data_IF_407051056846
#
_entry.id   IF_407051056846
#
_cell.length_a   1.000
_cell.length_b   1.000
_cell.length_c   1.000
_cell.angle_alpha   90.00
_cell.angle_beta   90.00
_cell.angle_gamma   90.00
#
_symmetry.space_group_name_H-M   'P 1'
#
loop_
_entity.id
_entity.type
_entity.pdbx_description
1 polymer ?
#
# COMPACT_ATOMS: atom_id res chain seq x y z
N UNK A 1 -11.80 -7.27 -52.18
CA UNK A 1 -11.18 -7.73 -50.79
C UNK A 1 -9.97 -7.35 -50.61
N UNK A 2 -9.01 -6.57 -49.71
CA UNK A 2 -7.92 -6.82 -49.70
C UNK A 2 -6.98 -7.56 -49.14
N UNK A 3 -5.99 -8.31 -49.29
CA UNK A 3 -5.14 -9.26 -48.39
C UNK A 3 -5.11 -9.02 -47.03
N UNK A 4 -5.23 -10.69 -46.23
CA UNK A 4 -4.61 -10.02 -44.49
C UNK A 4 -3.39 -9.37 -44.41
N UNK A 5 -2.53 -9.50 -45.77
CA UNK A 5 -1.10 -9.33 -45.52
C UNK A 5 -0.42 -7.98 -45.46
N UNK A 6 -1.00 -6.84 -45.62
CA UNK A 6 -0.69 -5.47 -46.16
C UNK A 6 -0.88 -4.80 -44.48
N UNK A 7 -1.19 -5.49 -43.42
CA UNK A 7 -1.92 -4.18 -41.93
C UNK A 7 -0.02 -4.71 -41.07
N UNK A 8 1.12 -5.24 -42.13
CA UNK A 8 2.06 -5.13 -40.83
C UNK A 8 3.51 -4.17 -41.05
N UNK A 9 3.40 -3.00 -41.03
CA UNK A 9 4.81 -1.88 -41.49
C UNK A 9 5.23 -1.37 -40.38
N UNK A 10 5.17 -3.02 -39.45
CA UNK A 10 5.96 -2.77 -38.42
C UNK A 10 6.43 -4.37 -37.21
N UNK A 11 6.85 -5.18 -38.71
CA UNK A 11 7.40 -6.22 -38.50
C UNK A 11 8.51 -6.46 -38.88
N UNK A 12 9.73 -5.21 -38.15
CA UNK A 12 10.99 -5.57 -37.77
C UNK A 12 11.06 -7.42 -38.14
N UNK A 13 12.29 -7.63 -39.04
CA UNK A 13 12.39 -8.70 -39.19
C UNK A 13 13.64 -9.40 -38.04
N UNK A 14 12.70 -9.96 -37.05
CA UNK A 14 13.42 -10.22 -35.78
C UNK A 14 13.93 -11.68 -36.46
N UNK A 15 15.43 -11.96 -36.23
CA UNK A 15 15.82 -13.31 -36.93
C UNK A 15 14.96 -14.42 -35.89
N UNK A 16 14.77 -15.22 -36.66
CA UNK A 16 14.56 -16.43 -36.12
C UNK A 16 15.16 -16.93 -34.61
N UNK A 17 16.27 -16.90 -34.16
CA UNK A 17 16.64 -16.89 -32.71
C UNK A 17 16.65 -15.72 -32.17
N UNK A 18 15.94 -14.70 -32.34
CA UNK A 18 15.76 -13.49 -31.12
C UNK A 18 14.46 -13.14 -30.60
N UNK A 19 13.42 -14.19 -31.30
CA UNK A 19 12.61 -14.24 -30.75
C UNK A 19 12.19 -14.97 -29.65
N UNK A 20 12.89 -15.91 -29.49
CA UNK A 20 12.15 -16.73 -28.44
C UNK A 20 13.69 -16.70 -27.18
N UNK A 21 14.64 -16.27 -27.73
CA UNK A 21 15.66 -14.94 -26.22
C UNK A 21 14.48 -13.60 -25.99
N UNK A 22 13.86 -12.96 -26.71
CA UNK A 22 13.19 -12.51 -25.93
C UNK A 22 12.16 -12.07 -25.34
N UNK A 23 11.33 -14.11 -25.93
CA UNK A 23 10.21 -14.20 -24.68
C UNK A 23 10.94 -14.42 -23.21
N UNK A 24 12.05 -15.09 -23.51
CA UNK A 24 12.77 -15.68 -22.39
C UNK A 24 13.35 -14.40 -21.61
N UNK A 25 14.01 -13.61 -22.14
CA UNK A 25 14.32 -12.37 -21.16
C UNK A 25 13.31 -11.81 -20.43
N UNK A 26 11.69 -11.84 -21.26
CA UNK A 26 10.47 -10.96 -20.71
C UNK A 26 9.57 -11.82 -19.62
N UNK A 27 10.17 -13.06 -19.08
CA UNK A 27 9.61 -14.05 -17.82
C UNK A 27 10.94 -13.97 -17.13
N UNK A 28 12.19 -14.27 -17.76
CA UNK A 28 13.33 -13.66 -16.38
C UNK A 28 13.49 -12.19 -15.58
N UNK A 29 13.15 -11.22 -16.39
CA UNK A 29 13.06 -9.90 -16.14
C UNK A 29 12.08 -9.73 -14.43
N UNK A 30 11.39 -9.97 -14.26
CA UNK A 30 10.41 -10.47 -13.28
C UNK A 30 11.11 -10.47 -11.86
N UNK A 31 11.92 -11.77 -12.00
CA UNK A 31 13.01 -12.79 -11.15
C UNK A 31 13.85 -11.96 -10.92
N UNK A 32 14.70 -11.25 -11.91
CA UNK A 32 15.50 -10.61 -11.59
C UNK A 32 15.46 -9.07 -10.57
N UNK A 33 14.13 -8.58 -10.79
CA UNK A 33 13.95 -7.38 -10.43
C UNK A 33 13.57 -7.77 -8.92
N UNK A 34 12.78 -8.50 -9.03
CA UNK A 34 12.48 -9.49 -7.42
C UNK A 34 13.54 -9.70 -6.13
N UNK A 35 14.76 -10.13 -7.33
CA UNK A 35 15.84 -10.41 -6.40
C UNK A 35 16.51 -8.84 -5.65
N UNK A 36 17.10 -8.51 -6.47
CA UNK A 36 17.02 -6.84 -6.99
C UNK A 36 16.55 -6.19 -5.66
N UNK A 37 15.72 -6.21 -5.55
CA UNK A 37 14.57 -5.74 -4.38
C UNK A 37 14.96 -6.13 -2.95
N UNK A 38 15.01 -7.61 -3.23
CA UNK A 38 15.19 -7.98 -1.54
C UNK A 38 16.69 -7.49 -1.55
N UNK A 39 17.90 -7.28 -2.57
CA UNK A 39 19.24 -7.46 -2.28
C UNK A 39 19.49 -5.86 -2.41
N UNK A 40 18.41 -5.09 -2.49
CA UNK A 40 18.64 -3.52 -3.33
C UNK A 40 19.77 -2.91 -1.67
N UNK A 41 19.51 -2.69 -0.27
CA UNK A 41 20.06 -2.25 0.60
C UNK A 41 21.78 -3.45 0.87
N UNK A 42 21.49 -4.26 0.15
CA UNK A 42 22.87 -5.36 0.90
C UNK A 42 22.06 -6.50 1.60
N UNK A 43 22.31 -5.96 3.10
CA UNK A 43 21.56 -7.11 3.89
C UNK A 43 20.09 -6.17 4.81
N UNK A 44 19.39 -5.25 3.99
CA UNK A 44 18.61 -4.62 4.74
C UNK A 44 19.10 -3.48 5.44
N UNK A 45 17.98 -2.67 5.63
CA UNK A 45 18.25 -1.40 6.76
C UNK A 45 17.22 -1.29 8.00
N UNK A 46 17.33 -1.28 8.79
CA UNK A 46 16.77 -0.91 9.91
C UNK A 46 17.05 0.72 10.37
N UNK A 47 16.11 1.56 10.31
CA UNK A 47 16.12 2.79 10.30
C UNK A 47 15.82 3.05 11.75
N UNK A 48 16.17 4.38 12.27
CA UNK A 48 15.55 4.58 13.52
C UNK A 48 14.27 4.37 14.32
N UNK A 49 13.69 4.32 13.32
CA UNK A 49 11.77 4.02 13.36
C UNK A 49 11.87 3.12 13.60
N UNK A 50 12.12 1.85 12.94
CA UNK A 50 12.01 0.72 12.84
C UNK A 50 12.75 0.10 14.18
N UNK A 51 13.52 0.42 14.58
CA UNK A 51 14.46 0.70 15.87
C UNK A 51 13.32 -0.13 16.96
N UNK A 52 12.28 1.50 17.22
CA UNK A 52 11.52 1.21 18.34
C UNK A 52 10.30 0.21 18.35
N UNK A 53 9.86 -0.14 17.16
CA UNK A 53 8.85 -1.18 16.82
C UNK A 53 9.72 -2.57 17.27
N UNK A 54 11.06 -2.56 16.73
CA UNK A 54 11.76 -3.88 16.95
C UNK A 54 11.60 -4.47 18.31
N UNK A 55 12.12 -3.14 19.17
CA UNK A 55 12.18 -3.40 20.65
C UNK A 55 11.22 -3.76 21.53
N UNK A 56 10.16 -2.85 20.71
CA UNK A 56 8.73 -3.24 21.51
C UNK A 56 8.14 -4.60 21.34
N UNK A 57 8.48 -5.31 19.92
CA UNK A 57 8.41 -6.48 19.73
C UNK A 57 8.96 -7.71 20.37
N UNK A 58 10.29 -7.33 20.49
CA UNK A 58 11.30 -8.30 21.25
C UNK A 58 10.62 -8.42 22.83
N UNK A 59 10.12 -7.52 23.58
CA UNK A 59 9.50 -7.30 24.72
C UNK A 59 9.34 -8.94 25.09
N UNK A 60 9.07 -8.93 26.54
CA UNK A 60 8.47 -10.37 26.78
C UNK A 60 6.81 -9.89 27.54
N UNK A 61 6.54 -9.07 26.35
CA UNK A 61 5.15 -9.05 26.94
C UNK A 61 4.10 -10.05 26.30
N UNK A 62 2.16 -10.18 26.51
CA UNK A 62 1.55 -10.77 25.93
C UNK A 62 1.30 -10.56 24.60
N UNK A 63 1.62 -11.90 23.56
CA UNK A 63 1.06 -11.25 21.85
C UNK A 63 0.16 -10.05 21.78
N UNK A 64 -1.33 -10.54 22.16
CA UNK A 64 -2.43 -9.51 21.81
C UNK A 64 -1.86 -7.89 22.74
N UNK A 65 -1.10 -8.07 23.89
CA UNK A 65 -0.66 -6.61 24.19
C UNK A 65 0.17 -6.31 23.51
N UNK A 66 1.11 -6.66 22.75
CA UNK A 66 1.97 -5.89 22.23
C UNK A 66 1.09 -5.56 20.41
N UNK A 67 0.62 -6.27 20.33
CA UNK A 67 -0.51 -5.69 19.22
C UNK A 67 -1.66 -4.94 18.91
N UNK A 68 -2.08 -4.63 20.43
CA UNK A 68 -2.93 -4.05 20.91
C UNK A 68 -2.76 -2.23 20.81
N UNK A 69 -1.24 -2.01 21.22
CA UNK A 69 -0.84 -0.82 21.71
C UNK A 69 -0.20 -0.06 20.47
N UNK A 70 -1.44 1.04 20.32
CA UNK A 70 -1.50 2.55 19.14
C UNK A 70 -0.34 3.61 20.17
N UNK A 71 -0.20 3.03 21.83
CA UNK A 71 0.90 4.58 22.23
C UNK A 71 2.59 3.39 21.59
N UNK A 72 2.72 3.15 21.56
CA UNK A 72 4.05 2.15 20.62
C UNK A 72 4.38 2.09 19.51
N UNK A 73 3.02 1.93 18.37
CA UNK A 73 3.09 0.85 17.54
C UNK A 73 2.54 2.07 15.82
N UNK A 74 1.98 3.39 16.94
CA UNK A 74 1.14 4.62 16.47
C UNK A 74 2.06 5.85 17.21
N UNK A 75 3.08 5.24 17.97
CA UNK A 75 3.44 6.78 18.45
C UNK A 75 2.28 7.73 19.19
N UNK A 76 0.95 6.90 19.75
CA UNK A 76 -0.12 7.48 20.45
C UNK A 76 -1.70 7.53 19.43
N UNK A 77 -0.94 7.65 18.18
CA UNK A 77 -1.73 7.94 16.84
C UNK A 77 -2.51 7.10 16.21
N UNK A 78 -3.58 6.35 17.25
CA UNK A 78 -4.24 5.19 16.71
C UNK A 78 -5.29 4.74 15.46
N UNK A 79 -4.39 4.28 14.55
CA UNK A 79 -4.80 3.73 13.31
C UNK A 79 -5.75 2.78 12.92
N UNK A 80 -6.07 1.74 13.71
CA UNK A 80 -6.65 0.60 13.58
C UNK A 80 -6.11 -0.30 12.70
N UNK A 81 -4.80 -0.37 12.39
CA UNK A 81 -3.72 -1.48 11.27
C UNK A 81 -3.41 -2.53 12.21
N UNK A 82 -4.37 -3.08 13.41
CA UNK A 82 -3.26 -4.12 14.38
C UNK A 82 -2.87 -5.40 12.98
N UNK A 83 -3.60 -5.98 12.07
CA UNK A 83 -2.92 -6.90 11.21
C UNK A 83 -1.98 -6.34 10.36
N UNK A 84 -1.25 -5.07 10.24
CA UNK A 84 0.67 -5.04 9.77
C UNK A 84 1.19 -5.31 10.81
N UNK A 85 0.94 -5.04 12.16
CA UNK A 85 1.63 -5.14 13.50
C UNK A 85 2.04 -6.98 13.65
N UNK A 86 0.97 -7.77 13.34
CA UNK A 86 1.57 -8.99 13.54
C UNK A 86 2.29 -9.16 12.19
N UNK A 87 2.32 -8.50 11.16
CA UNK A 87 3.66 -8.90 9.99
C UNK A 87 4.60 -8.54 11.06
N UNK A 88 5.00 -6.63 11.28
CA UNK A 88 5.95 -6.28 11.76
C UNK A 88 6.66 -7.40 12.87
N UNK A 89 6.16 -7.92 13.74
CA UNK A 89 6.04 -8.94 15.04
C UNK A 89 6.95 -9.93 14.61
N UNK A 90 6.12 -10.40 13.21
CA UNK A 90 7.18 -11.59 12.74
C UNK A 90 8.26 -11.81 12.28
N UNK A 91 8.74 -10.16 11.43
CA UNK A 91 9.88 -9.99 10.86
C UNK A 91 10.47 -9.52 11.90
N UNK A 92 10.48 -9.29 12.96
CA UNK A 92 11.49 -8.70 14.06
C UNK A 92 11.63 -9.98 14.93
N UNK A 93 10.75 -10.83 15.11
CA UNK A 93 11.47 -12.39 15.54
C UNK A 93 12.42 -12.91 14.67
N UNK A 94 11.81 -12.57 13.45
CA UNK A 94 12.97 -13.65 12.29
C UNK A 94 14.52 -12.81 12.50
N UNK A 95 14.11 -11.26 12.60
CA UNK A 95 15.66 -10.40 13.05
C UNK A 95 16.61 -10.94 14.19
N UNK A 96 15.55 -11.34 15.43
CA UNK A 96 15.97 -11.74 16.67
C UNK A 96 16.93 -13.23 16.59
N UNK A 97 16.34 -13.91 16.07
CA UNK A 97 16.22 -15.16 15.86
C UNK A 97 17.92 -15.37 14.84
N UNK A 98 17.58 -14.35 13.42
CA UNK A 98 19.41 -14.37 12.96
C UNK A 98 20.38 -13.82 13.76
N UNK A 99 19.88 -12.50 14.39
CA UNK A 99 21.25 -11.89 15.43
C UNK A 99 21.63 -12.99 16.61
N UNK A 100 20.97 -13.90 16.86
CA UNK A 100 20.91 -15.26 17.59
C UNK A 100 22.01 -16.10 17.23
N UNK A 101 21.91 -16.04 15.49
CA UNK A 101 22.92 -17.53 15.17
C UNK A 101 23.76 -16.12 14.50
N UNK A 102 24.83 -14.99 14.55
CA UNK A 102 25.77 -14.61 13.88
C UNK A 102 25.14 -14.04 12.58
N UNK A 103 23.90 -14.06 12.24
CA UNK A 103 23.45 -13.62 10.71
C UNK A 103 23.11 -12.48 9.82
N UNK A 104 23.92 -11.42 9.98
CA UNK A 104 23.61 -10.35 9.83
C UNK A 104 22.65 -9.93 8.82
N UNK A 105 21.38 -10.47 8.55
CA UNK A 105 20.47 -9.99 7.48
C UNK A 105 19.52 -9.27 8.47
N UNK A 106 18.96 -8.62 8.02
CA UNK A 106 17.75 -7.26 8.19
C UNK A 106 16.80 -7.19 6.94
N UNK A 107 16.41 -7.93 5.93
CA UNK A 107 15.51 -8.28 4.86
C UNK A 107 14.18 -8.95 5.43
N UNK A 108 13.19 -8.11 5.75
CA UNK A 108 11.79 -8.96 6.42
C UNK A 108 11.28 -9.78 5.46
N UNK A 109 11.28 -10.93 6.60
CA UNK A 109 10.12 -11.75 6.16
C UNK A 109 9.18 -11.91 5.15
N UNK A 110 8.44 -10.92 5.34
CA UNK A 110 7.26 -10.72 5.22
C UNK A 110 7.49 -9.70 3.72
N UNK A 111 8.30 -9.14 4.01
CA UNK A 111 8.47 -8.45 2.54
C UNK A 111 9.37 -9.64 0.85
N UNK A 112 9.70 -10.31 1.72
CA UNK A 112 10.00 -11.03 0.42
C UNK A 112 8.98 -12.19 0.15
N UNK A 113 8.50 -12.95 0.91
CA UNK A 113 7.06 -13.64 0.91
C UNK A 113 6.25 -12.89 0.24
N UNK A 114 5.62 -11.74 0.64
CA UNK A 114 5.06 -10.94 0.18
C UNK A 114 5.09 -10.11 -1.09
N UNK A 115 6.17 -10.17 -1.43
CA UNK A 115 6.52 -9.61 -3.20
C UNK A 115 6.41 -10.65 -4.10
N UNK A 116 6.91 -12.01 -3.28
CA UNK A 116 6.72 -13.09 -4.30
C UNK A 116 5.56 -13.38 -4.45
N UNK A 117 4.52 -13.34 -2.94
CA UNK A 117 2.79 -13.83 -3.51
C UNK A 117 2.38 -12.64 -4.69
N UNK A 118 2.28 -11.54 -4.17
CA UNK A 118 1.82 -10.46 -5.16
C UNK A 118 1.99 -10.75 -6.65
N UNK A 119 3.65 -10.96 -7.15
CA UNK A 119 3.77 -11.47 -8.39
C UNK A 119 2.83 -12.82 -8.70
N UNK A 120 2.57 -13.84 -8.03
CA UNK A 120 2.15 -14.86 -8.24
C UNK A 120 0.54 -14.21 -8.29
N UNK A 121 0.11 -13.88 -7.37
CA UNK A 121 -1.68 -12.92 -7.50
C UNK A 121 -1.59 -12.36 -9.14
N UNK A 122 -0.94 -11.09 -9.27
CA UNK A 122 -0.59 -10.82 -10.16
C UNK A 122 -1.11 -11.40 -11.04
N UNK A 123 0.58 -12.46 -11.63
CA UNK A 123 0.32 -13.40 -12.80
C UNK A 123 -0.96 -14.05 -13.03
N UNK A 124 -1.55 -15.02 -11.63
CA UNK A 124 -2.92 -15.46 -12.21
C UNK A 124 -4.07 -14.70 -12.37
N UNK A 125 -4.02 -12.90 -11.91
CA UNK A 125 -5.21 -12.59 -12.36
C UNK A 125 -4.72 -12.13 -13.69
N UNK A 126 -3.98 -11.26 -13.84
CA UNK A 126 -3.46 -11.19 -15.08
C UNK A 126 -4.19 -11.80 -16.52
N UNK A 127 -3.37 -13.29 -16.54
CA UNK A 127 -3.78 -14.12 -16.99
C UNK A 127 -5.14 -14.92 -17.16
N UNK A 128 -5.78 -15.10 -15.93
CA UNK A 128 -6.70 -15.58 -16.13
C UNK A 128 -8.11 -15.02 -16.42
N UNK A 129 -7.87 -13.36 -15.66
CA UNK A 129 -9.19 -12.46 -15.26
C UNK A 129 -9.30 -11.70 -16.36
N UNK A 130 -8.08 -11.06 -16.33
CA UNK A 130 -7.30 -10.06 -17.95
C UNK A 130 -7.20 -10.48 -19.18
N UNK A 131 -7.07 -12.07 -19.13
CA UNK A 131 -6.84 -12.93 -20.27
C UNK A 131 -5.18 -12.23 -21.27
N UNK A 132 -4.39 -11.85 -20.52
CA UNK A 132 -3.57 -11.13 -20.54
C UNK A 132 -2.41 -12.11 -21.41
N UNK A 133 -1.29 -11.83 -22.32
CA UNK A 133 -0.89 -12.81 -23.02
C UNK A 133 0.71 -12.98 -21.96
N UNK A 134 1.62 -14.09 -21.32
CA UNK A 134 2.52 -14.26 -20.77
C UNK A 134 3.22 -13.04 -20.97
N UNK A 135 4.18 -13.14 -21.82
CA UNK A 135 4.99 -11.53 -22.51
C UNK A 135 4.53 -10.29 -21.38
N UNK A 136 3.28 -9.86 -21.73
CA UNK A 136 2.31 -8.46 -21.31
C UNK A 136 2.61 -9.12 -19.94
N UNK A 137 1.82 -9.65 -19.67
CA UNK A 137 1.45 -9.93 -17.91
C UNK A 137 3.11 -9.27 -17.41
N UNK A 138 4.43 -10.41 -17.91
CA UNK A 138 5.73 -9.77 -17.03
C UNK A 138 6.07 -9.02 -17.40
N UNK A 139 5.76 -8.48 -18.91
CA UNK A 139 6.49 -6.86 -19.27
C UNK A 139 5.70 -5.72 -17.71
N UNK A 140 4.40 -5.77 -17.93
CA UNK A 140 3.67 -5.00 -16.94
C UNK A 140 3.76 -5.32 -15.34
N UNK A 141 4.51 -6.55 -14.92
CA UNK A 141 4.54 -6.86 -13.54
C UNK A 141 6.77 -6.02 -13.46
N UNK A 142 6.91 -6.51 -14.74
CA UNK A 142 8.44 -6.09 -14.46
C UNK A 142 8.59 -4.03 -14.90
N UNK A 143 7.33 -3.84 -14.71
CA UNK A 143 7.65 -2.50 -14.74
C UNK A 143 7.07 -1.99 -13.03
N UNK A 144 6.02 -2.81 -12.45
CA UNK A 144 5.68 -2.27 -11.70
C UNK A 144 6.66 -2.62 -10.42
N UNK A 145 7.56 -3.68 -10.74
CA UNK A 145 8.66 -4.28 -9.87
C UNK A 145 9.49 -3.04 -9.85
N UNK A 146 9.73 -2.64 -11.33
CA UNK A 146 11.24 -1.71 -11.33
C UNK A 146 10.94 -0.46 -10.54
N UNK A 147 9.66 0.19 -10.04
CA UNK A 147 9.33 1.09 -9.50
C UNK A 147 10.33 1.31 -8.25
N UNK A 148 11.27 2.80 -8.18
CA UNK A 148 11.75 2.83 -6.90
C UNK A 148 11.56 2.20 -5.36
N UNK A 149 10.13 2.88 -5.42
CA UNK A 149 9.35 2.95 -4.37
C UNK A 149 9.48 1.10 -4.02
N UNK A 150 9.18 0.14 -4.67
CA UNK A 150 8.95 -0.92 -4.48
C UNK A 150 10.29 -1.34 -4.27
N UNK A 151 11.28 -0.69 -5.23
CA UNK A 151 12.70 -1.84 -4.82
C UNK A 151 13.37 -1.60 -3.54
N UNK A 152 13.29 0.12 -3.05
CA UNK A 152 14.01 0.43 -1.61
C UNK A 152 13.01 0.08 -0.77
N UNK A 153 11.84 0.18 -0.90
CA UNK A 153 11.02 -0.41 0.66
C UNK A 153 10.44 -1.77 0.79
N UNK A 154 10.89 -2.76 -0.11
CA UNK A 154 10.43 -4.22 0.43
C UNK A 154 11.68 -4.24 1.25
N UNK A 155 13.01 -4.32 1.41
CA UNK A 155 14.14 -4.20 2.45
C UNK A 155 13.52 -3.53 3.96
N UNK A 156 13.15 -2.47 3.65
CA UNK A 156 12.33 -1.66 5.21
C UNK A 156 11.29 -2.35 5.82
N UNK A 157 11.69 -2.42 7.19
CA UNK A 157 10.80 -3.26 8.16
C UNK A 157 9.91 -2.37 8.62
N UNK A 158 8.51 -2.70 8.92
CA UNK A 158 7.45 -1.95 9.32
C UNK A 158 6.75 -1.45 7.69
N UNK A 159 7.83 -1.25 6.78
CA UNK A 159 6.78 -1.17 5.76
C UNK A 159 6.25 -1.99 4.82
N UNK A 160 6.33 -3.19 4.84
CA UNK A 160 6.10 -4.66 4.45
C UNK A 160 4.34 -5.11 4.43
N UNK A 161 4.31 -4.60 5.50
CA UNK A 161 2.64 -4.69 5.79
C UNK A 161 1.90 -3.61 4.32
N UNK A 162 2.66 -2.66 4.17
CA UNK A 162 1.87 -2.33 2.89
C UNK A 162 2.27 -3.39 1.22
N UNK A 163 3.11 -4.29 1.87
CA UNK A 163 3.06 -5.48 0.24
C UNK A 163 2.01 -6.25 0.76
N UNK A 164 1.62 -6.74 1.88
CA UNK A 164 0.03 -7.38 2.03
C UNK A 164 -0.92 -6.66 1.74
N UNK A 165 -1.28 -5.45 2.05
CA UNK A 165 -2.00 -4.71 1.52
C UNK A 165 -1.64 -4.67 0.01
N UNK A 166 -1.06 -4.91 -0.77
CA UNK A 166 -1.46 -4.63 -1.86
C UNK A 166 -1.53 -6.10 -3.04
N UNK A 167 -1.19 -7.40 -1.96
CA UNK A 167 -1.71 -8.59 -2.47
C UNK A 167 -2.93 -8.62 -2.09
N UNK A 168 -3.92 -8.16 -0.97
CA UNK A 168 -5.21 -8.19 -0.58
C UNK A 168 -6.16 -7.41 -1.87
N UNK A 169 -5.77 -6.51 -1.74
CA UNK A 169 -6.31 -5.14 -3.01
C UNK A 169 -6.21 -5.67 -4.67
N UNK A 170 -5.24 -6.39 -4.99
CA UNK A 170 -4.83 -6.88 -6.08
C UNK A 170 -5.67 -8.35 -6.05
N UNK A 171 -5.72 -9.25 -5.35
CA UNK A 171 -6.92 -9.95 -5.25
C UNK A 171 -8.63 -9.32 -4.96
N UNK A 172 -8.46 -8.61 -4.29
CA UNK A 172 -10.14 -8.20 -4.05
C UNK A 172 -10.31 -7.38 -5.57
N UNK A 173 -9.40 -6.68 -6.44
CA UNK A 173 -9.79 -6.79 -7.62
C UNK A 173 -9.92 -7.25 -8.46
N UNK A 174 -9.52 -8.17 -8.80
CA UNK A 174 -9.54 -9.18 -9.62
C UNK A 174 -10.39 -10.26 -9.31
N UNK A 175 -10.74 -10.48 -8.15
CA UNK A 175 -12.12 -11.68 -7.81
C UNK A 175 -13.23 -10.57 -7.96
N UNK A 176 -13.50 -8.82 -7.84
CA UNK A 176 -14.67 -8.50 -7.51
C UNK A 176 -14.82 -8.37 -9.43
N UNK A 177 -13.39 -8.45 -10.38
CA UNK A 177 -13.55 -8.27 -12.02
C UNK A 177 -14.34 -9.32 -12.13
N UNK A 178 -13.98 -10.70 -11.83
CA UNK A 178 -14.04 -11.86 -12.00
C UNK A 178 -15.63 -12.16 -11.39
N UNK A 179 -16.28 -11.33 -10.74
CA UNK A 179 -17.87 -11.65 -10.24
C UNK A 179 -18.33 -11.09 -11.24
N UNK A 180 -18.27 -9.47 -11.83
CA UNK A 180 -18.64 -8.85 -12.80
C UNK A 180 -18.99 -9.33 -14.02
N UNK A 181 -18.00 -10.10 -14.60
CA UNK A 181 -17.97 -9.92 -15.73
C UNK A 181 -18.79 -11.73 -16.13
N UNK A 182 -18.96 -12.72 -15.19
CA UNK A 182 -19.23 -13.29 -15.02
C UNK A 182 -20.90 -13.77 -15.22
N UNK A 183 -21.49 -13.05 -16.16
CA UNK A 183 -23.15 -12.77 -16.73
C UNK A 183 -24.25 -13.64 -16.80
N UNK A 184 -23.71 -15.31 -16.06
CA UNK A 184 -24.90 -15.64 -15.41
C UNK A 184 -24.86 -16.69 -14.49
N UNK A 185 -23.68 -16.34 -13.38
CA UNK A 185 -23.78 -17.32 -12.24
C UNK A 185 -23.63 -16.11 -11.08
N UNK A 186 -24.75 -16.82 -10.50
CA UNK A 186 -24.65 -15.92 -8.94
C UNK A 186 -23.59 -15.88 -8.42
N UNK A 187 -23.89 -14.71 -7.26
CA UNK A 187 -22.98 -14.73 -6.42
C UNK A 187 -23.15 -15.63 -5.51
N UNK A 188 -22.16 -16.91 -5.39
CA UNK A 188 -22.63 -17.76 -3.66
C UNK A 188 -22.43 -17.26 -2.82
N UNK A 189 -22.58 -17.60 -1.58
CA UNK A 189 -22.28 -17.13 -0.12
C UNK A 189 -20.59 -16.97 -0.24
N UNK A 190 -20.14 -18.37 -0.37
CA UNK A 190 -18.70 -18.61 -0.01
C UNK A 190 -18.15 -17.53 -0.96
N UNK A 191 -18.64 -17.09 -1.88
CA UNK A 191 -18.09 -15.59 -2.89
C UNK A 191 -17.87 -14.70 -2.23
N UNK A 192 -19.64 -14.39 -1.76
CA UNK A 192 -19.56 -13.14 -0.94
C UNK A 192 -18.60 -13.34 -0.01
N UNK A 193 -18.88 -14.09 0.82
CA UNK A 193 -17.67 -14.51 2.51
C UNK A 193 -16.21 -14.14 1.83
N UNK A 194 -15.65 -14.92 0.67
CA UNK A 194 -14.20 -14.40 0.55
C UNK A 194 -13.80 -12.58 0.01
N UNK A 195 -14.84 -12.40 -0.53
CA UNK A 195 -14.99 -10.92 -1.14
C UNK A 195 -14.84 -9.85 0.25
N UNK A 196 -15.67 -10.06 1.25
CA UNK A 196 -15.92 -9.64 2.37
C UNK A 196 -14.59 -9.46 3.37
N UNK A 197 -14.05 -10.88 3.23
CA UNK A 197 -12.41 -11.17 4.31
C UNK A 197 -11.67 -10.64 3.70
N UNK A 198 -11.55 -10.39 2.29
CA UNK A 198 -10.35 -10.00 1.13
C UNK A 198 -11.05 -8.00 1.51
N UNK A 199 -12.09 -7.57 1.76
CA UNK A 199 -12.23 -6.24 2.02
C UNK A 199 -12.30 -5.58 3.30
N UNK A 200 -12.08 -6.57 4.53
CA UNK A 200 -11.60 -6.32 5.90
C UNK A 200 -9.85 -6.34 5.73
N UNK A 201 -9.35 -7.57 5.17
CA UNK A 201 -7.93 -7.88 5.57
C UNK A 201 -7.38 -6.48 5.01
N UNK A 202 -7.62 -6.21 3.63
CA UNK A 202 -7.71 -4.83 3.32
C UNK A 202 -7.54 -3.58 4.30
N UNK A 203 -8.75 -3.43 5.08
CA UNK A 203 -8.71 -1.86 5.83
C UNK A 203 -7.88 -2.74 6.97
N UNK A 204 -7.60 -4.01 7.84
CA UNK A 204 -7.01 -4.19 8.80
C UNK A 204 -5.58 -4.44 8.27
N UNK A 205 -4.78 -4.13 7.55
CA UNK A 205 -3.30 -4.00 7.00
C UNK A 205 -3.02 -2.57 6.79
N UNK A 206 -3.96 -1.47 6.60
CA UNK A 206 -3.63 -0.14 6.44
C UNK A 206 -4.84 0.50 6.06
N UNK A 207 -5.08 1.61 6.57
CA UNK A 207 -6.27 2.48 6.56
C UNK A 207 -6.22 3.06 5.31
N UNK A 208 -4.94 2.74 4.38
CA UNK A 208 -5.46 3.05 2.99
C UNK A 208 -5.93 2.10 2.27
N UNK A 209 -6.22 0.72 2.68
CA UNK A 209 -7.30 -0.36 2.30
C UNK A 209 -8.31 -0.31 2.67
N UNK A 210 -8.79 0.55 3.80
CA UNK A 210 -10.22 0.93 3.74
C UNK A 210 -11.05 2.02 2.73
N UNK A 211 -9.73 2.90 2.74
CA UNK A 211 -10.39 3.87 1.38
C UNK A 211 -10.41 3.71 0.19
N UNK A 212 -9.36 2.15 0.19
CA UNK A 212 -9.60 1.49 -1.40
C UNK A 212 -10.84 0.87 -1.49
N UNK A 213 -11.30 0.22 -0.29
CA UNK A 213 -13.09 -0.35 -0.49
C UNK A 213 -13.33 0.19 -0.69
N UNK A 214 -14.11 1.85 -0.08
CA UNK A 214 -14.71 2.77 -0.64
C UNK A 214 -14.95 3.19 -2.08
N UNK A 215 -13.73 3.07 -2.29
CA UNK A 215 -13.78 3.83 -3.75
C UNK A 215 -13.89 2.58 -4.83
N UNK A 216 -13.59 1.20 -4.39
CA UNK A 216 -14.45 -0.06 -5.53
C UNK A 216 -15.63 0.36 -5.00
N UNK A 217 -16.19 0.16 -4.25
CA UNK A 217 -17.22 0.37 -4.08
C UNK A 217 -18.53 1.32 -5.01
N UNK A 218 -18.01 2.67 -4.64
CA UNK A 218 -18.58 3.40 -5.47
C UNK A 218 -18.47 3.56 -6.62
N UNK A 219 -17.17 2.89 -7.18
CA UNK A 219 -17.05 2.50 -8.77
C UNK A 219 -17.80 1.16 -8.97
N UNK A 220 -18.26 0.28 -8.20
CA UNK A 220 -19.76 -0.71 -8.21
C UNK A 220 -20.44 -0.07 -8.33
N UNK A 221 -21.25 0.97 -7.48
CA UNK A 221 -22.40 1.49 -7.62
C UNK A 221 -22.72 2.55 -9.08
N UNK A 222 -21.69 3.04 -9.51
CA UNK A 222 -21.75 4.11 -10.83
C UNK A 222 -21.78 2.55 -11.61
N UNK A 223 -21.09 1.58 -11.69
CA UNK A 223 -21.25 1.11 -12.99
C UNK A 223 -23.10 -0.10 -13.26
N UNK A 224 -22.95 -0.09 -11.35
CA UNK A 224 -24.64 -0.87 -11.49
C UNK A 224 -25.77 0.26 -12.05
N UNK A 225 -25.53 1.87 -11.64
CA UNK A 225 -26.58 2.73 -12.29
C UNK A 225 -26.24 2.20 -13.67
N UNK A 226 -25.40 2.24 -14.28
CA UNK A 226 -25.31 2.28 -15.81
C UNK A 226 -25.65 1.08 -16.38
N UNK A 227 -25.82 0.16 -15.75
CA UNK A 227 -26.09 -0.68 -16.21
C UNK A 227 -27.82 -1.02 -15.78
N UNK A 228 -28.36 -0.57 -14.98
CA UNK A 228 -29.86 -0.46 -14.57
C UNK A 228 -30.32 0.20 -15.76
N UNK A 229 -29.84 1.78 -16.12
CA UNK A 229 -30.14 2.67 -17.26
C UNK A 229 -30.41 1.30 -18.58
N UNK A 230 -29.37 0.91 -18.43
CA UNK A 230 -29.07 -0.77 -20.20
C UNK A 230 -30.20 -1.46 -19.76
N UNK A 231 -30.87 -1.50 -18.55
CA UNK A 231 -31.77 -2.59 -18.63
C UNK A 231 -30.66 -4.02 -18.48
N UNK A 232 -29.87 -3.98 -18.26
CA UNK A 232 -28.82 -5.49 -18.48
C UNK A 232 -29.58 -6.35 -17.47
N UNK A 233 -30.07 -7.71 -17.26
CA UNK A 233 -30.07 -8.82 -16.30
C UNK A 233 -28.96 -8.66 -15.42
N UNK A 234 -27.89 -8.48 -15.69
CA UNK A 234 -26.46 -8.44 -14.61
C UNK A 234 -26.89 -7.75 -13.01
N UNK A 235 -28.06 -6.79 -12.89
CA UNK A 235 -28.24 -5.79 -11.91
C UNK A 235 -27.77 -6.27 -10.01
N UNK A 236 -28.62 -7.54 -10.51
CA UNK A 236 -28.23 -8.67 -8.89
C UNK A 236 -26.83 -8.55 -8.73
N UNK A 237 -26.47 -8.77 -9.62
CA UNK A 237 -24.65 -9.00 -9.12
C UNK A 237 -23.86 -7.88 -8.66
N UNK A 238 -24.17 -6.78 -9.50
CA UNK A 238 -23.63 -5.14 -8.94
C UNK A 238 -23.88 -5.60 -7.49
N UNK A 239 -25.22 -5.08 -7.10
CA UNK A 239 -26.07 -5.06 -6.15
C UNK A 239 -25.82 -5.65 -4.63
N UNK A 240 -25.62 -7.29 -5.17
CA UNK A 240 -24.81 -8.02 -4.21
C UNK A 240 -23.31 -7.86 -4.11
N UNK A 241 -22.43 -7.47 -4.34
CA UNK A 241 -21.05 -7.21 -4.53
C UNK A 241 -20.60 -5.84 -3.57
N UNK A 242 -21.52 -4.91 -4.08
CA UNK A 242 -22.30 -3.21 -2.91
C UNK A 242 -22.61 -3.89 -1.62
N UNK A 243 -23.64 -4.47 -1.76
CA UNK A 243 -23.96 -5.36 -0.14
C UNK A 243 -22.72 -5.71 0.60
N UNK A 244 -21.77 -6.23 0.07
CA UNK A 244 -21.12 -7.04 0.77
C UNK A 244 -19.78 -6.41 0.97
N UNK A 245 -19.58 -5.51 0.00
CA UNK A 245 -18.39 -4.35 0.58
C UNK A 245 -18.60 -3.19 1.27
N UNK A 246 -20.30 -2.91 1.54
CA UNK A 246 -20.97 -2.12 2.21
C UNK A 246 -21.18 -3.31 4.12
N UNK A 247 -20.80 -3.99 3.72
CA UNK A 247 -20.71 -5.00 5.25
C UNK A 247 -19.50 -4.81 5.90
N UNK A 248 -18.49 -5.28 4.95
CA UNK A 248 -17.34 -4.98 5.02
C UNK A 248 -16.63 -3.79 5.14
N UNK A 249 -16.77 -2.38 5.05
CA UNK A 249 -17.02 -1.05 5.76
C UNK A 249 -17.85 -1.08 6.90
N UNK A 250 -19.23 -1.57 7.04
CA UNK A 250 -19.56 -1.40 8.69
C UNK A 250 -18.85 -2.01 9.41
N UNK A 251 -18.27 -3.67 8.88
CA UNK A 251 -17.19 -4.45 10.30
C UNK A 251 -16.31 -3.42 10.44
N UNK A 252 -15.26 -2.71 9.53
CA UNK A 252 -14.23 -1.96 9.70
C UNK A 252 -14.36 -1.02 10.55
N UNK A 253 -15.58 -0.24 10.37
CA UNK A 253 -16.42 1.14 11.50
C UNK A 253 -16.09 0.07 12.61
N UNK A 254 -17.26 -0.84 12.86
CA UNK A 254 -17.37 -1.28 14.19
C UNK A 254 -15.95 -1.76 14.41
N UNK A 255 -15.08 -2.38 14.20
CA UNK A 255 -13.71 -2.48 14.66
C UNK A 255 -12.95 -1.89 15.32
N UNK A 256 -13.10 -0.11 14.18
CA UNK A 256 -11.86 0.43 14.60
C UNK A 256 -12.47 1.23 15.95
N UNK A 257 -13.80 1.15 15.90
CA UNK A 257 -14.58 2.17 16.84
C UNK A 257 -14.94 1.47 17.72
N UNK A 258 -15.80 0.15 17.77
CA UNK A 258 -15.81 -0.17 19.16
C UNK A 258 -14.76 -1.22 19.54
N UNK A 259 -14.63 -2.46 18.75
CA UNK A 259 -13.94 -3.62 19.40
C UNK A 259 -12.74 -3.67 19.79
N UNK A 260 -12.03 -2.59 18.91
CA UNK A 260 -10.19 -2.58 18.76
C UNK A 260 -10.26 -1.63 19.97
N UNK A 261 -10.42 -0.54 20.42
CA UNK A 261 -10.48 0.73 21.85
C UNK A 261 -10.84 -0.22 22.73
N UNK A 262 -12.05 -1.22 22.84
CA UNK A 262 -12.34 -2.09 24.06
C UNK A 262 -11.01 -2.98 24.47
N UNK A 263 -10.37 -3.39 23.37
CA UNK A 263 -9.63 -4.31 23.17
C UNK A 263 -8.14 -3.66 24.21
N UNK A 264 -8.03 -2.54 23.42
CA UNK A 264 -6.80 -1.55 23.61
C UNK A 264 -6.89 -1.62 25.27
N UNK A 265 -8.01 -1.54 25.84
CA UNK A 265 -8.17 -1.08 26.98
C UNK A 265 -7.82 -1.99 28.00
N UNK A 266 -8.70 -3.25 27.74
CA UNK A 266 -8.93 -4.46 28.46
C UNK A 266 -7.15 -5.08 28.84
N UNK A 267 -6.73 -4.63 27.45
CA UNK A 267 -5.45 -5.08 27.14
C UNK A 267 -4.14 -4.46 28.00
N UNK A 268 -3.98 -3.47 27.77
CA UNK A 268 -2.88 -2.17 28.34
C UNK A 268 -3.77 -1.24 29.38
N UNK A 269 -4.91 -1.31 29.48
CA UNK A 269 -5.45 -0.12 30.62
C UNK A 269 -5.32 1.49 30.04
N UNK A 270 -5.87 2.10 29.34
CA UNK A 270 -5.79 3.16 28.53
C UNK A 270 -6.74 3.44 27.27
N UNK A 271 -7.41 4.38 26.86
CA UNK A 271 -8.11 4.81 25.85
C UNK A 271 -7.49 5.03 24.55
N UNK A 272 -7.67 4.61 23.74
CA UNK A 272 -6.77 4.83 22.27
C UNK A 272 -6.71 6.69 22.04
N UNK A 273 -6.03 7.30 21.22
CA UNK A 273 -6.17 8.70 21.11
C UNK A 273 -6.61 8.44 19.59
N UNK A 274 -7.62 8.75 19.35
CA UNK A 274 -8.23 9.41 18.22
C UNK A 274 -7.87 10.68 17.28
N UNK A 275 -7.32 11.60 17.68
CA UNK A 275 -6.84 13.00 17.34
C UNK A 275 -6.56 12.34 15.96
N UNK A 276 -5.58 11.88 15.53
CA UNK A 276 -5.29 11.67 14.12
C UNK A 276 -6.12 11.16 13.40
N UNK A 277 -7.42 10.55 13.86
CA UNK A 277 -8.45 10.38 12.56
C UNK A 277 -9.29 11.05 12.42
N UNK A 278 -9.12 12.59 13.14
CA UNK A 278 -10.38 13.65 13.18
C UNK A 278 -9.73 14.59 12.55
N UNK A 279 -9.84 14.95 11.60
CA UNK A 279 -9.41 16.09 10.17
C UNK A 279 -10.38 17.26 10.16
N UNK A 280 -10.24 18.27 11.32
CA UNK A 280 -11.07 19.21 10.89
C UNK A 280 -11.49 19.90 9.42
N UNK A 281 -13.03 19.88 9.32
CA UNK A 281 -13.45 20.38 8.14
C UNK A 281 -12.78 21.67 7.69
N UNK A 282 -12.60 22.94 8.68
CA UNK A 282 -11.57 23.41 8.00
C UNK A 282 -10.92 23.54 7.72
N UNK A 283 -9.92 22.20 7.63
CA UNK A 283 -8.61 21.90 6.80
C UNK A 283 -9.01 21.29 5.91
N UNK A 284 -9.91 20.45 5.89
CA UNK A 284 -10.36 19.69 4.66
C UNK A 284 -10.79 20.68 3.44
N UNK A 285 -11.49 22.08 3.51
CA UNK A 285 -12.14 22.49 2.98
C UNK A 285 -10.90 23.71 2.48
N UNK A 286 -9.46 23.97 3.15
CA UNK A 286 -8.61 24.28 2.62
C UNK A 286 -8.40 24.39 0.67
N UNK A 287 -8.78 25.73 0.49
CA UNK A 287 -8.60 25.71 -1.31
C UNK A 287 -7.73 25.84 -1.53
N UNK A 288 -6.49 25.66 -0.75
CA UNK A 288 -5.09 25.50 -1.23
C UNK A 288 -4.84 24.25 -1.79
N UNK A 289 -5.31 23.21 -0.50
CA UNK A 289 -5.01 22.16 -0.01
C UNK A 289 -5.03 21.15 -1.74
N UNK A 290 -6.03 21.40 -2.66
CA UNK A 290 -6.12 20.77 -4.22
C UNK A 290 -4.70 21.45 -4.76
N UNK A 291 -4.48 22.64 -5.10
CA UNK A 291 -3.39 23.43 -5.71
C UNK A 291 -2.16 22.24 -4.66
N UNK A 292 -1.68 22.33 -3.86
CA UNK A 292 -0.56 21.89 -3.36
C UNK A 292 -0.53 19.63 -3.71
N UNK A 293 -1.58 19.48 -3.28
CA UNK A 293 -1.89 18.32 -4.07
C UNK A 293 -1.45 17.78 -5.46
N UNK A 294 -2.18 19.21 -6.49
CA UNK A 294 -1.68 18.85 -7.56
C UNK A 294 -0.32 19.31 -8.10
N UNK A 295 0.26 20.19 -6.95
CA UNK A 295 1.64 20.56 -7.31
C UNK A 295 2.69 19.26 -7.10
N UNK A 296 2.54 18.94 -6.51
CA UNK A 296 3.15 17.20 -5.39
C UNK A 296 3.17 16.59 -6.67
N UNK A 297 1.53 16.02 -6.97
CA UNK A 297 1.66 15.28 -8.15
C UNK A 297 2.50 15.43 -9.25
N UNK A 298 2.43 17.08 -9.94
CA UNK A 298 3.60 17.16 -11.23
C UNK A 298 5.18 17.16 -10.74
N UNK A 299 5.21 17.66 -9.55
CA UNK A 299 6.86 17.57 -9.26
C UNK A 299 6.94 15.68 -9.55
N UNK A 300 5.88 15.08 -8.30
CA UNK A 300 6.18 13.69 -8.58
C UNK A 300 6.12 12.71 -9.78
N UNK A 301 5.76 13.43 -10.81
CA UNK A 301 5.76 12.94 -12.31
C UNK A 301 6.49 13.21 -12.92
N UNK A 302 7.24 14.78 -12.85
CA UNK A 302 8.32 15.42 -13.49
C UNK A 302 9.72 14.25 -12.78
N UNK A 303 9.71 13.98 -11.62
CA UNK A 303 11.22 13.18 -11.07
C UNK A 303 11.01 11.64 -11.75
N UNK A 304 9.98 10.92 -11.88
CA UNK A 304 9.66 10.08 -12.71
C UNK A 304 10.39 9.74 -14.05
N UNK A 305 10.11 11.21 -14.49
CA UNK A 305 10.83 10.99 -16.08
C UNK A 305 12.15 12.40 -16.04
N UNK A 306 13.24 11.68 -14.77
CA UNK A 306 14.24 12.11 -14.63
C UNK A 306 14.11 13.96 -14.97
N UNK A 307 13.20 14.35 -13.87
CA UNK A 307 13.38 15.94 -13.59
C UNK A 307 12.67 16.54 -15.42
N UNK A 308 12.31 16.00 -16.14
CA UNK A 308 11.06 16.41 -17.16
C UNK A 308 10.37 17.05 -16.96
N UNK A 309 10.18 18.47 -17.27
CA UNK A 309 8.79 19.44 -17.13
C UNK A 309 7.20 18.57 -17.14
N UNK A 310 6.79 19.14 -16.47
CA UNK A 310 5.26 18.21 -15.88
C UNK A 310 4.55 18.78 -17.52
N UNK A 311 4.49 19.90 -18.19
CA UNK A 311 3.68 19.89 -19.75
C UNK A 311 4.63 19.55 -20.54
N UNK A 312 5.77 19.37 -20.68
CA UNK A 312 6.08 18.30 -21.94
C UNK A 312 5.61 17.11 -21.94
N UNK A 313 5.44 16.53 -20.88
CA UNK A 313 5.17 15.21 -20.01
C UNK A 313 3.28 15.08 -20.53
N UNK A 314 2.81 15.91 -20.17
CA UNK A 314 1.41 16.20 -20.55
C UNK A 314 0.59 16.37 -21.79
N UNK A 315 1.59 17.02 -22.55
CA UNK A 315 1.72 17.46 -24.25
C UNK A 315 2.31 16.50 -25.09
N UNK A 316 3.04 15.52 -24.32
CA UNK A 316 3.24 14.20 -25.26
C UNK A 316 2.21 13.01 -25.00
N UNK A 317 1.75 12.93 -23.65
CA UNK A 317 0.67 11.89 -23.69
C UNK A 317 -0.61 12.78 -24.17
N UNK A 318 -1.20 13.50 -24.03
CA UNK A 318 -2.33 14.45 -24.83
C UNK A 318 -2.18 14.32 -26.46
N UNK A 319 -0.89 14.30 -27.44
CA UNK A 319 -1.11 14.12 -28.27
C UNK A 319 -0.55 12.83 -28.76
N UNK A 320 -0.40 11.57 -28.30
CA UNK A 320 -0.10 10.40 -28.37
C UNK A 320 -2.07 9.86 -28.12
N UNK A 321 -2.49 10.71 -26.79
CA UNK A 321 -3.71 9.77 -26.65
C UNK A 321 -4.90 10.54 -27.71
N UNK A 322 -4.84 11.53 -28.43
CA UNK A 322 -5.37 11.99 -29.62
C UNK A 322 -4.77 11.41 -30.76
N UNK A 323 -3.79 11.17 -31.22
CA UNK A 323 -3.11 9.60 -32.01
C UNK A 323 -3.69 8.59 -32.44
N UNK A 324 -3.65 8.21 -31.13
CA UNK A 324 -4.54 6.69 -30.93
C UNK A 324 -6.17 7.03 -31.09
N UNK A 325 -6.86 8.25 -30.09
CA UNK A 325 -8.49 8.01 -30.06
C UNK A 325 -8.75 8.64 -31.98
N UNK A 326 -7.90 8.89 -32.52
CA UNK A 326 -7.83 9.54 -34.23
C UNK A 326 -7.88 8.18 -34.96
N UNK A 327 -7.07 7.31 -34.53
CA UNK A 327 -6.99 6.16 -35.24
C UNK A 327 -7.99 5.03 -35.00
N UNK A 328 -8.49 5.25 -33.76
CA UNK A 328 -9.65 4.56 -32.71
C UNK A 328 -10.84 4.85 -33.32
N UNK A 329 -10.77 5.89 -33.94
CA UNK A 329 -12.10 7.21 -34.65
C UNK A 329 -12.78 6.38 -35.37
N UNK A 330 -12.60 5.48 -36.31
CA UNK A 330 -12.97 4.22 -37.35
C UNK A 330 -13.34 2.85 -36.59
N UNK A 331 -13.20 2.77 -35.57
CA UNK A 331 -13.45 1.69 -34.92
C UNK A 331 -14.45 1.36 -33.82
N UNK A 332 -14.58 2.89 -33.19
CA UNK A 332 -15.33 3.14 -32.27
C UNK A 332 -17.11 2.26 -31.87
N UNK A 333 -16.55 0.90 -30.93
CA UNK A 333 -18.01 0.52 -30.89
C UNK A 333 -18.52 1.14 -29.45
N UNK A 334 -19.88 0.80 -29.52
CA UNK A 334 -20.49 1.00 -27.82
C UNK A 334 -19.56 0.78 -26.37
N UNK A 335 -18.85 -0.41 -26.46
CA UNK A 335 -17.77 -1.24 -25.71
C UNK A 335 -16.76 0.05 -25.17
N UNK A 336 -16.41 0.56 -26.46
CA UNK A 336 -14.85 1.65 -25.94
C UNK A 336 -15.49 2.61 -25.41
N UNK A 337 -16.65 3.40 -25.22
CA UNK A 337 -16.96 4.39 -25.05
C UNK A 337 -17.75 4.33 -23.27
N UNK A 338 -18.01 2.75 -22.90
CA UNK A 338 -17.91 2.55 -21.53
C UNK A 338 -16.65 2.68 -21.18
N UNK A 339 -15.41 2.26 -21.56
CA UNK A 339 -14.40 1.48 -21.30
C UNK A 339 -13.63 3.18 -21.19
N UNK A 340 -13.81 4.04 -21.51
CA UNK A 340 -13.63 5.49 -21.68
C UNK A 340 -14.09 5.87 -20.13
N UNK A 341 -15.60 6.26 -20.07
CA UNK A 341 -16.09 6.94 -19.16
C UNK A 341 -15.66 6.36 -17.56
N UNK A 342 -15.73 4.69 -17.79
CA UNK A 342 -14.78 3.84 -16.28
C UNK A 342 -13.97 4.76 -16.18
N UNK A 343 -12.98 4.42 -17.24
CA UNK A 343 -11.42 5.40 -17.18
C UNK A 343 -11.66 6.42 -16.64
N UNK A 344 -12.53 7.47 -16.84
CA UNK A 344 -12.06 9.10 -16.69
C UNK A 344 -13.15 9.11 -14.94
N UNK A 345 -14.10 8.19 -15.01
CA UNK A 345 -14.74 8.07 -13.54
C UNK A 345 -13.81 7.12 -12.05
N UNK A 346 -12.34 7.00 -12.83
CA UNK A 346 -11.28 5.55 -11.86
C UNK A 346 -10.41 6.54 -11.47
N UNK A 347 -10.45 8.01 -12.96
CA UNK A 347 -9.47 8.98 -12.59
C UNK A 347 -9.85 9.77 -11.76
N UNK A 348 -10.94 10.28 -11.61
CA UNK A 348 -11.36 11.33 -10.59
C UNK A 348 -11.58 10.77 -9.37
N UNK A 349 -11.77 9.28 -9.12
CA UNK A 349 -11.82 8.86 -7.73
C UNK A 349 -10.96 8.48 -7.58
N UNK A 350 -9.59 8.12 -7.64
CA UNK A 350 -7.79 7.89 -7.42
C UNK A 350 -7.04 9.64 -7.09
N UNK A 351 -8.12 10.76 -8.39
CA UNK A 351 -7.64 11.70 -7.62
C UNK A 351 -8.76 12.39 -6.37
N UNK A 352 -9.51 12.04 -6.09
CA UNK A 352 -10.62 12.70 -5.02
C UNK A 352 -9.94 12.06 -3.83
N UNK A 353 -9.45 10.54 -4.36
CA UNK A 353 -8.45 9.72 -3.21
C UNK A 353 -7.32 10.72 -2.52
N UNK A 354 -6.41 10.64 -3.61
CA UNK A 354 -5.08 11.35 -3.46
C UNK A 354 -5.06 12.88 -2.50
N UNK A 355 -5.96 13.47 -2.93
CA UNK A 355 -6.42 14.65 -2.29
C UNK A 355 -6.93 14.69 -0.72
N UNK A 356 -8.04 13.58 -0.34
CA UNK A 356 -8.16 13.26 0.97
C UNK A 356 -6.96 12.25 1.63
N UNK A 357 -6.11 11.96 1.24
CA UNK A 357 -4.79 11.43 1.71
C UNK A 357 -3.83 12.28 2.11
N UNK A 358 -3.63 13.27 1.00
CA UNK A 358 -2.87 14.16 1.09
C UNK A 358 -3.08 15.72 2.04
N UNK A 359 -4.22 15.80 2.45
CA UNK A 359 -4.59 16.11 3.79
C UNK A 359 -4.07 16.42 4.61
N UNK A 360 -3.18 17.52 5.63
CA UNK A 360 -2.23 17.46 5.92
C UNK A 360 -2.07 16.75 7.28
N UNK A 361 -1.46 16.51 7.80
CA UNK A 361 -1.16 16.02 9.48
C UNK A 361 0.02 17.26 9.45
N UNK A 362 -0.43 18.67 9.09
CA UNK A 362 0.41 19.76 9.88
C UNK A 362 0.73 19.42 11.04
N UNK A 363 1.96 19.33 11.37
CA UNK A 363 3.01 19.23 12.35
C UNK A 363 4.06 19.06 11.91
N UNK A 364 5.26 19.84 11.47
CA UNK A 364 6.92 19.13 11.04
C UNK A 364 7.18 18.09 12.16
N UNK A 365 7.69 17.76 11.73
CA UNK A 365 8.52 16.60 12.49
C UNK A 365 9.68 16.24 11.22
N UNK A 366 10.75 17.64 11.45
CA UNK A 366 12.30 17.47 10.86
C UNK A 366 12.83 16.28 11.85
N UNK A 367 12.74 14.34 11.78
CA UNK A 367 14.24 14.06 12.19
C UNK A 367 14.91 14.64 11.43
N UNK A 368 16.21 15.16 11.62
CA UNK A 368 17.38 14.83 11.46
C UNK A 368 17.46 13.37 10.98
N UNK A 369 17.40 12.67 10.30
CA UNK A 369 17.65 11.37 9.51
C UNK A 369 19.33 11.02 9.55
N UNK A 370 19.53 10.56 10.65
CA UNK A 370 21.43 10.00 10.96
C UNK A 370 20.76 8.76 10.62
N UNK A 371 21.11 8.57 9.36
CA UNK A 371 21.23 7.13 8.67
C UNK A 371 21.97 6.61 9.50
N UNK A 372 21.80 5.80 10.25
CA UNK A 372 23.39 4.64 11.08
C UNK A 372 23.16 3.55 10.19
N UNK A 373 23.92 4.06 9.42
CA UNK A 373 24.88 2.62 8.67
C UNK A 373 25.34 1.74 9.53
N UNK A 374 24.91 0.97 10.42
CA UNK A 374 25.46 -0.15 10.95
C UNK A 374 26.60 -1.23 10.28
N UNK A 375 27.83 -0.29 10.30
CA UNK A 375 28.92 -1.32 9.53
C UNK A 375 29.20 -1.56 11.03
N UNK A 376 28.20 -3.01 10.70
CA UNK A 376 28.95 -3.67 12.07
C UNK A 376 30.18 -4.91 11.89
N UNK A 377 31.20 -3.90 12.17
CA UNK A 377 32.43 -5.43 12.21
C UNK A 377 32.32 -6.11 13.38
N UNK A 378 32.43 -7.85 13.07
CA UNK A 378 31.94 -8.92 13.32
C UNK A 378 32.27 -9.41 15.00
N UNK A 379 32.83 -8.51 15.38
CA UNK A 379 33.58 -8.73 16.62
C UNK A 379 33.43 -8.52 18.21
N UNK A 380 32.02 -7.55 18.04
CA UNK A 380 31.56 -6.73 19.05
C UNK A 380 29.99 -6.75 19.31
N UNK A 381 29.39 -7.74 18.96
CA UNK A 381 27.67 -7.55 19.16
C UNK A 381 27.35 -8.20 20.16
N UNK A 382 27.70 -8.95 21.23
CA UNK A 382 27.12 -8.92 22.05
C UNK A 382 26.83 -8.45 23.45
N UNK A 383 28.27 -7.69 23.61
CA UNK A 383 27.93 -6.44 24.77
C UNK A 383 27.60 -5.16 24.58
N UNK A 384 26.90 -4.75 23.15
CA UNK A 384 26.60 -3.48 22.69
C UNK A 384 24.92 -3.76 22.67
N UNK A 385 24.51 -5.05 22.55
CA UNK A 385 23.08 -5.40 22.03
C UNK A 385 22.60 -5.06 23.43
N UNK A 386 23.17 -6.28 24.00
CA UNK A 386 22.88 -6.58 26.17
C UNK A 386 22.63 -5.16 26.64
N UNK A 387 23.84 -4.10 26.36
CA UNK A 387 23.98 -2.96 26.95
C UNK A 387 23.00 -2.14 26.42
N UNK A 388 22.56 -1.90 24.88
CA UNK A 388 21.67 -0.90 24.89
C UNK A 388 20.17 -1.11 25.21
N UNK A 389 19.49 -2.50 24.69
CA UNK A 389 18.68 -3.59 25.33
C UNK A 389 18.26 -3.02 26.99
N UNK A 390 19.68 -3.39 27.64
CA UNK A 390 19.38 -2.64 29.23
C UNK A 390 19.28 -1.22 29.55
N UNK A 391 20.17 -0.38 28.90
CA UNK A 391 19.66 1.13 28.71
C UNK A 391 18.53 1.90 28.60
N UNK A 392 17.49 1.08 27.46
CA UNK A 392 16.65 1.46 27.19
C UNK A 392 15.18 0.79 28.36
N UNK A 393 15.96 -0.59 28.89
CA UNK A 393 14.70 -1.15 29.49
C UNK A 393 14.68 -0.11 30.39
N UNK A 394 15.65 0.82 30.97
CA UNK A 394 16.24 1.54 32.02
C UNK A 394 15.57 2.96 31.51
N UNK A 395 15.40 3.26 30.70
CA UNK A 395 14.66 4.72 29.96
C UNK A 395 13.25 4.69 30.08
N UNK A 396 12.85 3.59 29.83
CA UNK A 396 11.26 2.94 29.79
C UNK A 396 10.52 2.76 30.79
N UNK A 397 11.50 2.97 32.01
CA UNK A 397 10.30 3.07 33.04
C UNK A 397 9.20 4.29 32.92
N UNK A 398 7.63 4.44 33.38
CA UNK A 398 7.02 5.27 33.30
C UNK A 398 7.75 6.35 34.07
N UNK A 399 7.86 7.42 33.93
CA UNK A 399 7.78 9.00 34.78
C UNK A 399 6.84 8.80 35.81
N UNK A 400 6.83 8.30 36.92
CA UNK A 400 5.86 8.26 37.88
C UNK A 400 6.10 9.34 38.16
N UNK A 401 4.74 10.01 38.16
CA UNK A 401 4.39 11.19 38.53
C UNK A 401 5.31 12.12 39.93
N UNK A 402 6.23 12.98 39.52
CA UNK A 402 7.09 13.87 40.45
C UNK A 402 5.84 15.01 41.18
N UNK A 403 5.17 14.85 42.04
CA UNK A 403 4.42 16.10 42.64
C UNK A 403 4.91 17.26 42.65
N UNK A 404 4.12 18.22 42.18
CA UNK A 404 4.82 19.51 41.87
C UNK A 404 4.72 20.16 43.28
N UNK A 405 6.09 20.28 43.43
CA UNK A 405 6.37 20.97 44.88
C UNK A 405 6.25 22.03 44.56
N UNK A 406 5.66 23.17 45.06
CA UNK A 406 6.00 24.85 45.19
C UNK A 406 7.23 24.91 45.74
N UNK A 407 7.40 26.20 44.26
CA UNK A 407 8.58 26.69 45.10
C UNK A 407 7.95 28.83 45.25
N UNK A 408 8.21 28.66 46.53
CA UNK A 408 7.84 29.95 46.74
C UNK A 408 8.81 30.72 47.41
N UNK A 409 9.30 32.34 46.24
CA UNK A 409 9.70 33.38 47.44
C UNK A 409 11.28 33.02 47.44
N UNK A 410 11.36 34.65 46.80
CA UNK A 410 12.60 35.43 47.10
C UNK A 410 13.60 35.25 46.07
N UNK A 411 14.34 36.33 45.50
CA UNK A 411 13.91 38.28 45.88
C UNK A 411 15.17 38.57 44.76
N UNK A 412 14.56 39.87 44.58
CA UNK A 412 15.27 40.66 44.10
C UNK A 412 16.15 41.21 42.86
N UNK A 413 16.18 43.10 42.80
CA UNK A 413 17.00 43.75 41.84
C UNK A 413 17.61 43.40 40.36
N UNK A 414 16.97 44.10 39.22
CA UNK A 414 17.90 44.97 38.54
C UNK A 414 17.29 46.22 38.28
N UNK A 415 17.74 47.50 38.50
CA UNK A 415 17.36 48.56 37.86
C UNK A 415 18.29 48.65 36.53
#
# INVERSE_FOLDING_TARGET
>A
MASPDQLHPFAVRIGHFARPVLIAAAYILPIGLIVHAITFWGRGIIDSEAMEFVLNYLQNRPFFAQIFDPQINDWGAYQARELSYVFDLIDARVFAALLDHHVLVFVPLSGVLGLSALSAVYFWGARRVLALNGVMASMLLSLFLSCIVVQASTPILYRSSKIILCIALLAFLFYTFSLLQREKRSVTALKAAALFFLGLVMALCDRQGFYYLISATFVVLILWLIAKVRGQSAERCYFRVIFVNAAAIGATIFYNRIFAPWLIYALNGYWPNFSYQQLPWSKLLDPALPAKTWHLFQQQVSFFFGNAPFLVLASIIVVAAIGIAWKWRRAINRNHLTLLAVSVVSIIAIIGLLATMIAPSGRLFYPRSFVLVLHVDGARCDSLWSQRVAQFSQSARPLASQPAHLCHDRNSDCG
#
